data_IF_611167599618
#
_entry.id   IF_611167599618
#
_cell.length_a   1.000
_cell.length_b   1.000
_cell.length_c   1.000
_cell.angle_alpha   90.00
_cell.angle_beta   90.00
_cell.angle_gamma   90.00
#
_symmetry.space_group_name_H-M   'P 1'
#
loop_
_entity.id
_entity.type
_entity.pdbx_description
1 polymer ?
#
# COMPACT_ATOMS: atom_id res chain seq x y z
N UNK A 1 -19.03 5.88 -0.90
CA UNK A 1 -17.84 5.28 -0.38
C UNK A 1 -18.37 4.83 1.25
N UNK A 2 -17.88 2.88 1.36
CA UNK A 2 -17.67 2.18 2.81
C UNK A 2 -16.48 3.55 3.40
N UNK A 3 -17.55 3.88 4.45
CA UNK A 3 -16.18 4.81 5.33
C UNK A 3 -15.74 3.74 6.04
N UNK A 4 -14.32 3.34 5.60
CA UNK A 4 -12.90 2.70 6.02
C UNK A 4 -12.91 4.02 7.18
N UNK A 5 -12.60 3.13 8.32
CA UNK A 5 -11.78 4.27 9.90
C UNK A 5 -10.53 3.80 10.03
N UNK A 6 -9.10 4.64 10.09
CA UNK A 6 -8.37 4.50 10.38
C UNK A 6 -7.94 4.68 11.64
N UNK A 7 -7.56 4.09 12.75
CA UNK A 7 -7.11 4.03 13.70
C UNK A 7 -5.66 4.79 13.64
N UNK A 8 -5.61 6.04 14.09
CA UNK A 8 -4.03 6.51 13.25
C UNK A 8 -3.71 7.18 14.86
N UNK A 9 -3.93 6.61 16.28
CA UNK A 9 -3.72 6.91 17.41
C UNK A 9 -2.88 5.88 18.43
N UNK A 10 -2.67 5.09 17.15
CA UNK A 10 -2.06 3.88 18.04
C UNK A 10 -0.48 4.19 18.13
N UNK A 11 -0.09 3.16 19.38
CA UNK A 11 1.48 3.08 20.11
C UNK A 11 2.04 2.55 19.11
N UNK A 12 3.39 1.93 19.57
CA UNK A 12 4.18 1.31 18.93
C UNK A 12 3.77 -0.36 19.33
N UNK A 13 3.80 -0.86 18.25
CA UNK A 13 3.34 -2.58 18.73
C UNK A 13 3.20 -3.71 17.58
N UNK A 14 2.46 -4.45 17.83
CA UNK A 14 1.97 -5.37 16.70
C UNK A 14 0.32 -5.68 16.89
N UNK A 15 -0.35 -5.57 15.61
CA UNK A 15 -1.89 -5.24 15.51
C UNK A 15 -1.91 -6.00 14.20
N UNK A 16 -3.32 -6.32 14.43
CA UNK A 16 -4.17 -6.74 12.79
C UNK A 16 -4.62 -6.03 12.19
N UNK A 17 -4.75 -6.02 10.95
CA UNK A 17 -4.69 -5.05 9.99
C UNK A 17 -6.48 -4.54 10.14
N UNK A 18 -7.08 -5.19 10.88
CA UNK A 18 -8.82 -4.58 11.30
C UNK A 18 -8.97 -3.86 12.13
N UNK A 19 -7.46 -4.28 13.37
CA UNK A 19 -7.74 -3.00 14.32
C UNK A 19 -7.45 -1.29 14.35
N UNK A 20 -6.74 -1.70 12.97
CA UNK A 20 -5.99 -0.14 12.36
C UNK A 20 -6.82 0.32 10.93
N UNK A 21 -7.14 -0.07 10.23
CA UNK A 21 -8.18 -0.05 9.16
C UNK A 21 -9.41 -0.68 9.25
N UNK A 22 -10.46 -0.15 10.39
CA UNK A 22 -11.64 -0.98 10.29
C UNK A 22 -12.39 -0.62 8.93
N UNK A 23 -13.11 -1.92 8.69
CA UNK A 23 -13.92 -2.14 7.53
C UNK A 23 -12.94 -2.63 6.09
N UNK A 24 -11.62 -2.39 6.43
CA UNK A 24 -10.71 -2.54 5.18
C UNK A 24 -11.68 -3.73 4.10
N UNK A 25 -11.78 -4.69 5.03
CA UNK A 25 -12.01 -6.31 4.55
C UNK A 25 -13.02 -6.12 3.41
N UNK A 26 -14.35 -5.18 3.35
CA UNK A 26 -14.59 -4.98 2.85
C UNK A 26 -14.99 -4.38 1.46
N UNK A 27 -13.53 -3.64 1.29
CA UNK A 27 -13.87 -2.93 -0.04
C UNK A 27 -12.99 -3.76 -0.98
N UNK A 28 -14.12 -3.58 -2.26
CA UNK A 28 -14.09 -4.44 -3.16
C UNK A 28 -12.82 -4.48 -4.38
N UNK A 29 -11.62 -3.52 -3.98
CA UNK A 29 -10.73 -3.87 -4.66
C UNK A 29 -9.59 -5.11 -4.14
N UNK A 30 -9.94 -5.27 -2.66
CA UNK A 30 -9.18 -6.52 -1.86
C UNK A 30 -9.51 -7.92 -2.65
N UNK A 31 -10.59 -8.18 -3.43
CA UNK A 31 -10.92 -9.05 -4.06
C UNK A 31 -10.64 -9.15 -5.26
N UNK A 32 -9.93 -7.93 -5.97
CA UNK A 32 -8.92 -7.85 -7.12
C UNK A 32 -7.77 -8.63 -6.54
N UNK A 33 -7.65 -8.06 -5.67
CA UNK A 33 -5.92 -8.59 -5.33
C UNK A 33 -5.75 -9.94 -5.16
N UNK A 34 -6.64 -10.34 -4.17
CA UNK A 34 -6.73 -11.46 -3.58
C UNK A 34 -7.56 -12.52 -4.37
N UNK A 35 -8.32 -12.65 -5.27
CA UNK A 35 -8.82 -12.96 -6.02
C UNK A 35 -10.36 -14.27 -5.19
N UNK A 36 -9.93 -14.61 -4.57
CA UNK A 36 -10.69 -15.44 -3.75
C UNK A 36 -11.06 -15.00 -2.43
N UNK A 37 -12.13 -15.00 -1.16
CA UNK A 37 -12.48 -15.04 -0.14
C UNK A 37 -11.57 -15.66 0.70
N UNK A 38 -11.11 -16.98 0.64
CA UNK A 38 -10.39 -17.42 1.52
C UNK A 38 -8.98 -16.85 1.87
N UNK A 39 -8.39 -16.54 0.19
CA UNK A 39 -6.63 -15.54 0.30
C UNK A 39 -6.88 -14.31 1.72
N UNK A 40 -8.43 -13.37 0.78
CA UNK A 40 -8.51 -12.35 1.93
C UNK A 40 -8.94 -12.65 3.08
N UNK A 41 -9.35 -13.91 3.58
CA UNK A 41 -9.46 -14.10 4.91
C UNK A 41 -8.25 -14.57 5.62
N UNK A 42 -7.50 -15.49 5.19
CA UNK A 42 -6.44 -15.53 5.48
C UNK A 42 -5.32 -14.84 5.86
N UNK A 43 -4.79 -13.77 4.88
CA UNK A 43 -4.66 -12.34 5.00
C UNK A 43 -4.73 -11.88 6.54
N UNK A 44 -6.34 -11.54 6.63
CA UNK A 44 -6.31 -10.82 7.56
C UNK A 44 -6.21 -11.14 8.83
N UNK A 45 -6.13 -12.67 8.95
CA UNK A 45 -5.87 -13.61 10.18
C UNK A 45 -4.27 -13.80 9.83
N UNK A 46 -3.63 -13.65 9.66
CA UNK A 46 -1.89 -14.14 9.67
C UNK A 46 -1.35 -12.99 9.16
N UNK A 47 -1.48 -11.75 8.65
CA UNK A 47 -0.58 -11.03 8.32
C UNK A 47 -1.09 -9.88 9.35
N UNK A 48 0.19 -10.00 10.16
CA UNK A 48 0.46 -8.48 11.43
C UNK A 48 0.84 -7.19 11.02
N UNK A 49 0.39 -6.31 11.62
CA UNK A 49 0.85 -4.70 11.41
C UNK A 49 1.90 -4.62 12.45
N UNK A 50 3.32 -3.77 12.32
CA UNK A 50 3.98 -3.03 13.23
C UNK A 50 4.49 -1.55 13.38
N UNK A 51 3.89 -1.28 14.19
CA UNK A 51 3.93 0.30 14.44
C UNK A 51 5.04 0.51 15.59
N UNK A 52 6.22 1.33 14.65
CA UNK A 52 6.79 1.74 15.20
C UNK A 52 7.89 3.12 15.03
N UNK A 53 8.51 3.36 15.53
CA UNK A 53 9.16 5.11 15.00
C UNK A 53 10.42 5.01 14.01
N UNK A 54 10.58 3.97 13.99
CA UNK A 54 11.88 3.91 12.90
C UNK A 54 11.70 3.99 11.41
N UNK A 55 10.14 3.51 10.95
CA UNK A 55 10.19 3.47 9.64
C UNK A 55 9.14 4.94 9.48
N UNK A 56 9.31 5.18 8.05
CA UNK A 56 8.75 6.63 8.03
C UNK A 56 7.58 6.32 7.16
N UNK A 57 7.51 5.45 6.45
CA UNK A 57 6.17 5.52 5.48
C UNK A 57 5.62 3.93 6.05
N UNK A 58 5.29 3.16 4.55
CA UNK A 58 4.02 2.08 4.76
C UNK A 58 5.43 1.05 3.98
N UNK A 59 5.72 -0.62 4.57
CA UNK A 59 6.46 -1.28 3.72
C UNK A 59 6.06 -2.75 4.26
N UNK A 60 6.13 -3.82 3.27
CA UNK A 60 6.28 -5.17 3.70
C UNK A 60 7.55 -5.79 3.58
N UNK A 61 7.73 -6.56 5.04
CA UNK A 61 9.04 -7.75 5.01
C UNK A 61 8.79 -8.56 4.26
N UNK A 62 9.87 -8.75 3.50
CA UNK A 62 10.31 -10.05 2.94
C UNK A 62 10.51 -11.15 3.41
N UNK A 63 10.75 -11.46 4.32
CA UNK A 63 10.45 -12.44 5.18
C UNK A 63 9.77 -13.25 5.53
N UNK A 64 8.18 -12.44 5.98
CA UNK A 64 7.11 -13.34 6.36
C UNK A 64 6.34 -12.22 6.08
N UNK A 65 6.17 -11.27 5.22
CA UNK A 65 5.05 -10.84 5.22
C UNK A 65 4.45 -9.21 5.80
N UNK A 66 4.78 -9.18 7.09
CA UNK A 66 4.49 -8.28 7.97
C UNK A 66 4.15 -6.87 7.85
N UNK A 67 3.59 -6.42 7.85
CA UNK A 67 3.30 -4.63 7.24
C UNK A 67 3.87 -3.95 8.39
N UNK A 68 4.99 -2.91 7.83
CA UNK A 68 4.75 -1.93 9.18
C UNK A 68 4.92 -0.80 8.95
N UNK A 69 4.48 0.22 9.66
CA UNK A 69 3.82 1.50 9.73
C UNK A 69 4.82 2.25 10.39
N UNK A 70 5.82 3.19 9.69
CA UNK A 70 5.71 4.40 10.79
C UNK A 70 4.73 4.96 11.32
N UNK A 71 5.00 5.49 12.72
CA UNK A 71 4.19 6.13 13.76
C UNK A 71 3.64 7.42 13.36
N UNK A 72 4.85 8.16 13.04
CA UNK A 72 4.69 9.69 12.12
C UNK A 72 3.57 9.59 11.41
N UNK A 73 3.89 8.69 10.20
CA UNK A 73 2.92 8.70 9.23
C UNK A 73 1.76 8.27 9.61
N UNK A 74 1.61 7.27 9.81
CA UNK A 74 0.47 7.15 10.52
C UNK A 74 -0.59 8.08 11.47
N UNK A 75 0.24 8.20 12.52
CA UNK A 75 -0.35 9.50 12.72
C UNK A 75 -0.98 10.91 11.95
N UNK A 76 -0.10 11.51 11.67
CA UNK A 76 0.04 12.39 10.26
C UNK A 76 -0.69 13.20 9.00
N UNK A 77 -0.81 11.68 8.62
CA UNK A 77 -1.29 11.59 7.16
C UNK A 77 -2.17 11.66 6.57
N UNK A 78 -2.74 12.00 5.56
CA UNK A 78 -4.73 12.14 5.31
C UNK A 78 -4.91 10.36 5.38
N UNK A 79 -5.87 10.27 5.91
CA UNK A 79 -6.67 9.11 5.76
C UNK A 79 -6.96 8.58 4.20
N UNK A 80 -7.18 9.35 3.49
CA UNK A 80 -6.94 9.18 2.09
C UNK A 80 -6.18 8.29 1.63
N UNK A 81 -4.42 9.20 2.16
CA UNK A 81 -3.22 8.23 1.61
C UNK A 81 -2.99 7.34 2.23
N UNK A 82 -3.13 7.43 4.11
CA UNK A 82 -2.64 5.94 4.68
C UNK A 82 -3.60 4.52 3.90
N UNK A 83 -4.79 5.09 3.36
CA UNK A 83 -5.95 4.42 2.55
C UNK A 83 -5.10 3.20 1.31
N UNK A 84 -4.64 4.49 0.57
CA UNK A 84 -3.92 4.04 -0.51
C UNK A 84 -2.86 3.43 -0.50
N UNK A 85 -1.53 3.57 0.54
CA UNK A 85 -0.40 2.72 0.88
C UNK A 85 -1.12 0.92 1.14
N UNK A 86 -2.00 1.34 2.33
CA UNK A 86 -2.66 0.16 3.06
C UNK A 86 -2.76 -0.81 1.15
N UNK A 87 -3.17 -0.59 0.56
CA UNK A 87 -3.70 -0.99 -0.45
C UNK A 87 -2.22 -1.41 -1.47
N UNK A 88 -1.52 -0.22 -1.67
CA UNK A 88 -0.17 -1.02 -2.06
C UNK A 88 0.04 -2.07 -1.47
N UNK A 89 0.35 -1.74 0.15
CA UNK A 89 1.08 -2.97 0.61
C UNK A 89 0.49 -3.90 0.42
N UNK A 90 -0.73 -4.22 -0.02
CA UNK A 90 -1.64 -5.52 0.35
C UNK A 90 -1.22 -6.34 -1.05
N UNK A 91 -1.19 -5.44 -2.02
CA UNK A 91 -0.37 -5.95 -3.28
C UNK A 91 1.61 -6.72 -2.47
N UNK A 92 1.63 -5.79 -2.38
CA UNK A 92 2.71 -6.68 -2.05
C UNK A 92 2.99 -7.94 -0.79
N UNK A 93 1.99 -7.65 -0.25
CA UNK A 93 1.38 -9.02 0.71
C UNK A 93 1.27 -10.34 -0.15
N UNK A 94 0.43 -9.85 -0.95
CA UNK A 94 0.24 -10.91 -2.15
C UNK A 94 1.63 -11.88 -2.72
N UNK A 95 2.17 -10.67 -3.18
CA UNK A 95 3.45 -10.80 -4.25
C UNK A 95 4.85 -11.58 -2.91
N UNK A 96 5.17 -11.12 -2.19
CA UNK A 96 5.70 -11.85 -1.25
C UNK A 96 5.74 -13.76 -0.72
N UNK A 97 3.98 -13.81 -0.51
CA UNK A 97 3.34 -14.97 -0.70
C UNK A 97 3.33 -15.46 -1.58
N UNK A 98 3.95 -15.13 -2.97
CA UNK A 98 3.90 -15.80 -4.04
C UNK A 98 5.18 -16.07 -4.36
N UNK A 99 6.41 -15.62 -2.98
CA UNK A 99 7.87 -15.74 -3.40
C UNK A 99 8.42 -15.32 -4.56
N UNK A 100 7.77 -13.77 -5.09
CA UNK A 100 8.77 -12.63 -5.24
C UNK A 100 9.48 -12.01 -4.32
N UNK A 101 10.52 -11.55 -4.79
CA UNK A 101 11.62 -10.79 -4.14
C UNK A 101 11.15 -8.99 -4.13
N UNK A 102 10.65 -9.13 -3.16
CA UNK A 102 10.04 -7.09 -2.95
C UNK A 102 11.17 -6.23 -3.36
N UNK A 103 11.99 -6.67 -3.18
CA UNK A 103 13.42 -5.33 -3.15
C UNK A 103 14.43 -5.71 -4.08
N UNK A 104 13.97 -6.12 -5.07
CA UNK A 104 15.30 -7.16 -6.30
C UNK A 104 15.55 -5.98 -7.00
N UNK A 105 17.14 -5.52 -6.39
CA UNK A 105 18.13 -4.27 -6.59
C UNK A 105 18.39 -4.76 -8.30
N UNK A 106 17.96 -5.60 -9.13
CA UNK A 106 18.08 -5.71 -10.71
C UNK A 106 17.22 -4.83 -11.20
N UNK A 107 16.35 -3.93 -10.73
CA UNK A 107 15.29 -3.28 -11.39
C UNK A 107 15.65 -1.89 -10.17
N UNK A 108 15.74 -0.56 -10.96
CA UNK A 108 15.08 0.83 -10.24
C UNK A 108 13.42 0.49 -9.52
N UNK A 109 13.71 1.63 -8.25
CA UNK A 109 12.33 1.54 -7.69
C UNK A 109 11.20 1.76 -8.62
N UNK A 110 10.80 2.45 -9.52
CA UNK A 110 10.11 2.97 -10.37
C UNK A 110 10.28 2.10 -11.73
N UNK A 111 11.29 1.04 -11.73
CA UNK A 111 11.36 0.23 -12.95
C UNK A 111 10.70 -1.40 -12.23
N UNK A 112 10.66 -1.58 -11.23
CA UNK A 112 10.65 -2.77 -10.45
C UNK A 112 8.95 -3.64 -10.68
N UNK A 113 8.68 -4.41 -11.38
CA UNK A 113 7.80 -5.21 -11.53
C UNK A 113 6.39 -5.08 -10.68
N UNK A 114 7.11 -5.54 -9.39
CA UNK A 114 6.38 -5.56 -8.23
C UNK A 114 5.81 -4.23 -8.21
N UNK A 115 6.40 -3.51 -7.99
CA UNK A 115 5.86 -1.89 -7.52
C UNK A 115 5.36 -1.09 -8.58
N UNK A 116 5.15 -1.55 -9.98
CA UNK A 116 4.35 -1.19 -10.94
C UNK A 116 3.15 -1.66 -10.79
N UNK A 117 2.85 -3.37 -10.25
CA UNK A 117 2.16 -3.95 -10.01
C UNK A 117 1.16 -2.97 -8.93
N UNK A 118 1.50 -3.04 -7.85
CA UNK A 118 1.49 -2.40 -6.56
C UNK A 118 0.60 -0.97 -6.87
N UNK A 119 1.50 -0.07 -7.39
CA UNK A 119 0.84 1.63 -8.13
C UNK A 119 0.09 1.29 -9.03
N UNK A 120 -0.18 0.10 -9.90
CA UNK A 120 -0.95 0.29 -10.67
C UNK A 120 -2.75 0.00 -10.21
N UNK A 121 -3.00 -1.02 -9.13
CA UNK A 121 -4.03 -1.10 -8.19
C UNK A 121 -4.42 0.19 -7.32
N UNK A 122 -3.01 0.71 -6.75
CA UNK A 122 -3.46 1.94 -6.11
C UNK A 122 -4.45 3.39 -6.59
N UNK A 123 -3.82 3.19 -8.10
CA UNK A 123 -3.81 4.24 -8.93
C UNK A 123 -5.59 4.13 -9.20
N UNK A 124 -5.81 2.69 -9.19
CA UNK A 124 -7.38 2.37 -9.65
C UNK A 124 -8.12 2.67 -8.84
N UNK A 125 -7.92 2.10 -7.59
CA UNK A 125 -8.27 2.18 -6.31
C UNK A 125 -8.60 4.03 -5.88
N UNK A 126 -7.43 4.78 -6.33
CA UNK A 126 -7.44 6.33 -5.89
C UNK A 126 -8.35 6.63 -7.10
N UNK A 127 -8.58 6.38 -8.30
CA UNK A 127 -9.91 6.69 -9.04
C UNK A 127 -11.41 6.26 -8.98
N UNK A 128 -11.35 5.26 -8.07
CA UNK A 128 -12.67 4.67 -7.72
C UNK A 128 -13.26 6.08 -6.43
N UNK A 129 -11.90 6.09 -6.29
CA UNK A 129 -12.44 7.01 -4.97
C UNK A 129 -12.24 8.71 -5.35
N UNK A 130 -12.41 9.05 -6.99
CA UNK A 130 -12.70 10.28 -7.66
C UNK A 130 -11.45 11.36 -7.33
N UNK A 131 -10.03 10.74 -7.22
CA UNK A 131 -9.14 11.52 -7.38
C UNK A 131 -8.76 11.89 -8.91
N UNK A 132 -8.29 12.93 -9.05
CA UNK A 132 -8.05 13.58 -10.45
C UNK A 132 -6.21 13.03 -10.58
N UNK A 133 -6.13 13.19 -11.83
CA UNK A 133 -4.85 12.59 -12.44
C UNK A 133 -3.63 13.51 -12.23
N UNK A 134 -4.11 14.36 -11.93
CA UNK A 134 -2.82 15.48 -10.62
C UNK A 134 -2.87 15.58 -9.21
N UNK A 135 -4.05 15.02 -8.27
CA UNK A 135 -3.55 14.24 -7.28
C UNK A 135 -2.91 13.00 -7.10
N UNK A 136 -3.33 12.21 -8.08
CA UNK A 136 -2.80 10.90 -8.31
C UNK A 136 -1.16 11.19 -8.60
N UNK A 137 -0.67 11.94 -9.32
CA UNK A 137 0.41 12.20 -9.75
C UNK A 137 1.41 12.76 -8.48
N UNK A 138 0.62 13.70 -7.76
CA UNK A 138 1.32 13.61 -6.38
C UNK A 138 1.56 12.69 -4.98
N UNK A 139 0.36 11.55 -4.96
CA UNK A 139 0.50 10.77 -4.65
C UNK A 139 1.81 9.67 -5.13
N UNK A 140 2.21 9.10 -6.09
CA UNK A 140 3.07 8.54 -6.71
C UNK A 140 4.55 9.28 -5.90
N UNK A 141 4.46 10.34 -5.70
CA UNK A 141 6.26 10.69 -5.45
C UNK A 141 6.10 10.77 -4.17
N UNK A 142 7.71 9.91 -4.14
CA UNK A 142 8.24 9.25 -2.60
C UNK A 142 9.61 10.16 -2.81
N UNK A 143 10.19 10.36 -1.38
CA UNK A 143 11.46 11.28 -1.25
C UNK A 143 13.11 10.82 -1.78
N UNK A 144 12.87 9.22 -2.91
CA UNK A 144 14.03 8.72 -2.92
C UNK A 144 13.86 8.31 -4.33
N UNK A 145 13.01 9.23 -5.16
CA UNK A 145 13.16 9.08 -6.51
C UNK A 145 12.91 10.32 -7.22
N UNK A 146 14.23 10.48 -8.70
CA UNK A 146 14.39 11.75 -8.81
C UNK A 146 12.77 12.04 -9.69
N UNK A 147 12.61 13.64 -10.07
CA UNK A 147 11.22 13.88 -10.97
C UNK A 147 11.13 12.99 -12.42
N UNK A 148 12.08 12.44 -12.98
CA UNK A 148 12.36 11.77 -13.93
C UNK A 148 11.76 10.47 -14.11
N UNK A 149 12.16 10.04 -12.92
CA UNK A 149 11.59 8.80 -12.31
C UNK A 149 10.23 8.66 -11.88
N UNK A 150 9.48 9.79 -11.12
CA UNK A 150 8.29 10.53 -10.65
C UNK A 150 7.48 10.17 -12.27
N UNK A 151 7.62 11.25 -13.14
CA UNK A 151 7.07 10.91 -14.35
C UNK A 151 7.08 9.73 -14.94
N UNK A 152 8.49 9.04 -15.34
CA UNK A 152 8.23 7.46 -15.58
C UNK A 152 7.08 6.54 -14.81
N UNK A 153 7.33 6.63 -13.09
CA UNK A 153 6.64 5.57 -12.49
C UNK A 153 4.85 6.13 -13.38
N UNK A 154 3.96 7.57 -13.37
CA UNK A 154 3.20 8.03 -13.28
C UNK A 154 2.67 7.53 -14.59
N UNK A 155 3.49 7.67 -15.91
CA UNK A 155 3.29 7.22 -17.04
C UNK A 155 3.07 5.25 -17.14
N UNK A 156 3.84 4.61 -16.71
CA UNK A 156 3.51 3.36 -16.56
C UNK A 156 2.27 2.60 -15.69
N UNK A 157 1.93 3.49 -14.95
CA UNK A 157 0.39 3.14 -14.30
C UNK A 157 -0.82 4.12 -14.71
N UNK A 158 -0.49 4.71 -15.90
CA UNK A 158 -1.61 5.22 -16.65
C UNK A 158 -2.10 6.47 -16.00
N UNK A 159 -1.38 7.51 -15.23
CA UNK A 159 -1.30 8.48 -15.08
C UNK A 159 -1.10 9.99 -15.72
N UNK A 160 -1.82 10.77 -15.88
CA UNK A 160 -2.06 11.65 -17.36
C UNK A 160 -0.68 12.73 -16.30
N UNK A 161 -0.08 13.23 -16.82
CA UNK A 161 1.14 14.22 -16.28
C UNK A 161 0.82 15.76 -16.98
#
# INVERSE_FOLDING_TARGET
>A
MNQIKVNNDLENGTYRLEEIFVNLKNTGILLKIFETKEDLDDVFENVSVIINEKTHYMHVQNEDASIVIGKNHLKNSEKKILYLDIIHELVHVKQQRQGLDLYDKSYSYVDRPTEIEAYAIAVEEARNLGMADSEIFDYLHVEWISHDEHKRLASRVGVLI
#
